data_IF_828385609418
#
_entry.id   IF_828385609418
#
_cell.length_a   1.000
_cell.length_b   1.000
_cell.length_c   1.000
_cell.angle_alpha   90.00
_cell.angle_beta   90.00
_cell.angle_gamma   90.00
#
_symmetry.space_group_name_H-M   'P 1'
#
loop_
_entity.id
_entity.type
_entity.pdbx_description
1 polymer ?
#
# COMPACT_ATOMS: atom_id res chain seq x y z
N UNK A 1 -0.58 4.61 -6.61
CA UNK A 1 -1.43 5.30 -5.18
C UNK A 1 -0.63 4.36 -3.93
N UNK A 2 -0.13 5.41 -2.99
CA UNK A 2 0.47 4.64 -2.24
C UNK A 2 0.37 5.07 -0.78
N UNK A 3 -0.85 4.55 -0.17
CA UNK A 3 -1.42 4.91 0.90
C UNK A 3 -0.30 4.66 2.64
N UNK A 4 -0.88 5.24 3.31
CA UNK A 4 -0.09 4.63 4.82
C UNK A 4 -0.36 3.20 5.21
N UNK A 5 0.84 2.76 5.43
CA UNK A 5 0.27 0.99 6.24
C UNK A 5 -0.86 1.08 7.33
N UNK A 6 -2.09 2.03 7.42
CA UNK A 6 -3.23 1.77 8.41
C UNK A 6 -4.16 1.57 7.66
N UNK A 7 -5.17 1.11 8.31
CA UNK A 7 -6.45 1.08 7.71
C UNK A 7 -7.17 2.77 7.54
N UNK A 8 -6.99 3.31 8.27
CA UNK A 8 -7.37 4.58 7.88
C UNK A 8 -7.01 5.46 6.90
N UNK A 9 -6.36 5.32 6.45
CA UNK A 9 -5.32 5.45 5.19
C UNK A 9 -5.96 5.08 3.92
N UNK A 10 -5.59 3.73 3.88
CA UNK A 10 -5.65 2.52 3.04
C UNK A 10 -6.85 2.91 2.14
N UNK A 11 -8.38 2.66 3.27
CA UNK A 11 -9.83 2.73 3.16
C UNK A 11 -10.21 4.06 1.91
N UNK A 12 -10.01 5.18 2.59
CA UNK A 12 -10.01 6.46 1.91
C UNK A 12 -9.21 6.08 0.32
N UNK A 13 -7.71 5.78 0.64
CA UNK A 13 -7.03 5.69 -1.00
C UNK A 13 -7.62 4.46 -1.66
N UNK A 14 -8.57 3.48 -1.25
CA UNK A 14 -9.61 2.43 -1.82
C UNK A 14 -10.79 3.51 -2.53
N UNK A 15 -11.10 3.91 -1.84
CA UNK A 15 -12.31 4.74 -2.12
C UNK A 15 -12.30 5.72 -3.04
N UNK A 16 -11.16 6.51 -3.29
CA UNK A 16 -10.88 7.18 -4.37
C UNK A 16 -10.34 6.58 -5.49
N UNK A 17 -9.45 5.28 -5.52
CA UNK A 17 -9.20 4.48 -6.55
C UNK A 17 -10.06 4.26 -7.34
N UNK A 18 -10.95 3.89 -6.65
CA UNK A 18 -12.71 3.54 -7.44
C UNK A 18 -13.32 4.50 -8.21
N UNK A 19 -13.46 5.58 -7.68
CA UNK A 19 -13.68 7.03 -7.79
C UNK A 19 -12.98 7.40 -9.39
N UNK A 20 -11.85 7.19 -9.18
CA UNK A 20 -10.99 7.77 -10.42
C UNK A 20 -11.12 6.70 -11.31
N UNK A 21 -11.31 5.23 -10.85
CA UNK A 21 -10.99 4.05 -11.90
C UNK A 21 -12.92 4.42 -12.70
N UNK A 22 -13.90 4.76 -12.24
CA UNK A 22 -14.99 5.35 -12.79
C UNK A 22 -15.00 6.48 -13.76
N UNK A 23 -13.63 7.16 -13.62
CA UNK A 23 -13.39 8.33 -14.92
C UNK A 23 -12.36 7.60 -16.10
N UNK A 24 -12.05 6.55 -15.65
CA UNK A 24 -10.93 6.29 -16.96
C UNK A 24 -9.83 5.82 -16.63
N UNK A 25 -9.17 6.18 -15.20
CA UNK A 25 -7.95 6.03 -14.63
C UNK A 25 -7.63 4.63 -14.40
N UNK A 26 -6.77 3.91 -15.00
CA UNK A 26 -6.03 2.89 -14.55
C UNK A 26 -4.99 3.38 -13.15
N UNK A 27 -5.41 1.92 -12.33
CA UNK A 27 -4.76 2.54 -10.64
C UNK A 27 -4.06 1.07 -10.30
N UNK A 28 -3.00 1.85 -10.47
CA UNK A 28 -1.99 0.60 -9.00
C UNK A 28 -2.12 0.72 -7.60
N UNK A 29 -2.82 0.36 -7.02
CA UNK A 29 -3.00 0.12 -5.26
C UNK A 29 -1.95 -0.27 -4.72
N UNK A 30 -0.46 0.17 -4.51
CA UNK A 30 0.80 -0.14 -3.55
C UNK A 30 0.60 -0.55 -1.88
N UNK A 31 0.71 -1.56 -2.00
CA UNK A 31 0.86 -2.04 -0.52
C UNK A 31 1.47 -3.12 0.01
N UNK A 32 1.67 -3.89 1.63
CA UNK A 32 2.06 -4.77 1.84
C UNK A 32 1.20 -5.73 1.48
N UNK A 33 1.56 -6.91 1.45
CA UNK A 33 1.06 -8.13 1.18
C UNK A 33 -0.30 -8.16 2.30
N UNK A 34 -0.36 -8.14 3.31
CA UNK A 34 -1.23 -8.25 4.15
C UNK A 34 -2.03 -7.34 4.47
N UNK A 35 -2.04 -5.92 3.76
CA UNK A 35 -3.35 -5.25 3.73
C UNK A 35 -3.90 -5.41 2.48
N UNK A 36 -2.59 -5.96 1.20
CA UNK A 36 -3.62 -5.92 -0.16
C UNK A 36 -4.15 -7.02 -0.29
N UNK A 37 -3.83 -8.28 0.95
CA UNK A 37 -5.44 -9.57 1.10
C UNK A 37 -6.62 -9.34 1.35
N UNK A 38 -6.73 -7.93 2.10
CA UNK A 38 -7.88 -7.04 2.46
C UNK A 38 -8.78 -6.96 1.16
N UNK A 39 -7.48 -5.83 0.99
CA UNK A 39 -8.60 -5.12 -0.43
C UNK A 39 -8.78 -5.74 -1.63
N UNK A 40 -8.04 -7.00 -2.20
CA UNK A 40 -8.30 -7.99 -2.85
C UNK A 40 -9.53 -8.62 -2.79
N UNK A 41 -10.13 -8.65 -1.46
CA UNK A 41 -11.67 -9.28 -1.09
C UNK A 41 -12.89 -8.61 -1.47
N UNK A 42 -12.89 -7.05 -1.56
CA UNK A 42 -13.27 -5.81 -1.42
C UNK A 42 -13.24 -5.45 -2.83
N UNK A 43 -12.44 -5.87 -4.26
CA UNK A 43 -12.42 -5.43 -5.22
C UNK A 43 -13.74 -6.38 -5.83
N UNK A 44 -14.42 -5.62 -6.68
CA UNK A 44 -15.72 -6.46 -7.49
C UNK A 44 -15.15 -6.41 -8.48
N UNK A 45 -15.84 -6.91 -9.71
CA UNK A 45 -15.26 -7.32 -10.99
C UNK A 45 -15.52 -5.98 -11.33
N UNK A 46 -16.68 -4.89 -11.43
CA UNK A 46 -16.38 -3.67 -11.74
C UNK A 46 -14.65 -3.46 -12.12
N UNK A 47 -13.87 -2.99 -10.62
CA UNK A 47 -12.79 -2.43 -10.48
C UNK A 47 -11.71 -3.70 -11.34
N UNK A 48 -11.55 -5.09 -11.41
CA UNK A 48 -10.68 -5.96 -11.11
C UNK A 48 -10.03 -5.92 -12.20
N UNK A 49 -10.00 -5.08 -13.68
CA UNK A 49 -9.42 -4.26 -14.70
C UNK A 49 -8.91 -3.15 -14.40
N UNK A 50 -9.37 -2.56 -13.78
CA UNK A 50 -8.59 -0.97 -13.75
C UNK A 50 -8.21 -0.53 -12.29
N UNK A 51 -8.19 -1.46 -11.17
CA UNK A 51 -7.21 -1.29 -9.66
C UNK A 51 -6.29 -2.28 -9.50
N UNK A 52 -5.42 -2.76 -10.13
CA UNK A 52 -3.74 -3.58 -10.03
C UNK A 52 -3.48 -3.11 -8.80
N UNK A 53 -3.38 -4.70 -8.08
CA UNK A 53 -2.58 -4.52 -6.86
C UNK A 53 -1.01 -4.40 -6.97
N UNK A 54 -0.13 -3.63 -6.39
CA UNK A 54 1.32 -3.95 -6.73
C UNK A 54 2.04 -4.07 -4.84
N UNK A 55 2.54 -5.22 -4.99
CA UNK A 55 2.94 -5.43 -3.90
C UNK A 55 4.27 -4.64 -2.91
N UNK A 56 4.36 -4.46 -1.68
CA UNK A 56 5.72 -3.81 -1.71
C UNK A 56 5.91 -4.63 -0.53
N UNK A 57 7.37 -4.91 0.12
CA UNK A 57 7.63 -5.54 0.86
C UNK A 57 8.52 -4.80 1.86
N UNK A 58 8.09 -4.76 2.97
CA UNK A 58 8.63 -4.59 4.13
C UNK A 58 10.18 -5.45 4.35
N UNK A 59 11.36 -4.92 4.51
CA UNK A 59 11.68 -6.46 5.23
C UNK A 59 11.84 -7.33 6.44
N UNK A 60 12.04 -8.09 6.89
CA UNK A 60 11.97 -9.08 7.63
C UNK A 60 12.92 -9.18 8.67
N UNK A 61 12.28 -7.86 9.73
CA UNK A 61 12.56 -7.69 11.06
C UNK A 61 12.53 -8.70 12.05
N UNK A 62 13.11 -9.29 12.76
CA UNK A 62 12.39 -10.20 14.03
C UNK A 62 11.43 -9.96 14.90
N UNK A 63 11.20 -8.54 14.92
CA UNK A 63 10.46 -7.94 15.60
C UNK A 63 8.82 -7.61 15.27
N UNK A 64 8.97 -7.77 13.04
CA UNK A 64 8.40 -7.41 12.63
C UNK A 64 7.97 -8.34 11.47
N UNK A 65 7.31 -9.52 11.77
CA UNK A 65 6.95 -10.32 11.39
C UNK A 65 5.85 -10.08 9.84
N UNK A 66 5.51 -10.55 9.35
CA UNK A 66 4.40 -9.97 8.03
C UNK A 66 3.40 -9.44 8.56
N UNK A 67 2.42 -10.32 9.38
CA UNK A 67 1.63 -9.72 10.07
C UNK A 67 1.56 -8.61 11.06
N UNK A 68 2.33 -7.78 11.01
CA UNK A 68 3.33 -6.92 11.71
C UNK A 68 3.09 -5.50 10.48
N UNK A 69 3.35 -6.16 8.92
CA UNK A 69 3.57 -5.07 8.15
C UNK A 69 1.96 -4.56 8.18
N UNK A 70 1.43 -3.93 9.17
CA UNK A 70 0.51 -3.06 9.13
C UNK A 70 0.16 -2.23 10.71
N UNK A 71 -0.04 -1.36 10.73
CA UNK A 71 -0.93 -1.01 11.91
C UNK A 71 -1.89 -1.34 12.79
N UNK A 72 -2.23 -2.10 12.03
CA UNK A 72 -3.23 -2.71 12.65
C UNK A 72 -3.21 -4.08 13.47
N UNK A 73 -3.57 -4.14 14.63
CA UNK A 73 -3.11 -5.14 16.07
C UNK A 73 -1.29 -5.20 15.71
N UNK A 74 -0.66 -4.07 15.60
CA UNK A 74 0.93 -3.77 15.97
C UNK A 74 0.61 -3.10 17.60
N UNK A 75 1.26 -3.62 18.43
CA UNK A 75 2.17 -2.67 19.35
C UNK A 75 2.29 -2.07 19.37
N UNK A 76 2.08 -1.02 20.43
CA UNK A 76 2.44 0.73 20.14
C UNK A 76 4.12 0.87 19.91
N UNK A 77 4.60 -0.06 20.85
CA UNK A 77 6.41 0.32 20.93
C UNK A 77 6.75 -0.19 19.85
N UNK A 78 6.42 -1.02 19.47
CA UNK A 78 7.12 -1.56 17.48
C UNK A 78 6.58 -0.61 16.03
N UNK A 79 5.78 0.90 16.02
CA UNK A 79 5.62 1.55 15.86
C UNK A 79 6.51 2.42 15.16
N UNK A 80 7.72 2.22 15.80
CA UNK A 80 8.90 3.33 15.20
C UNK A 80 9.76 1.72 14.25
N UNK A 81 9.50 0.81 14.76
CA UNK A 81 9.83 -0.23 14.02
C UNK A 81 9.14 -0.50 12.28
N UNK A 82 8.28 -0.31 12.46
CA UNK A 82 7.31 -0.25 11.46
C UNK A 82 7.68 0.84 10.22
N UNK A 83 8.12 1.87 11.40
CA UNK A 83 8.28 2.91 10.32
C UNK A 83 9.60 3.13 9.90
N UNK A 84 10.55 2.94 10.10
CA UNK A 84 11.82 2.18 10.13
C UNK A 84 12.08 1.33 8.58
N UNK A 85 11.13 0.38 8.95
CA UNK A 85 11.01 -0.53 7.60
C UNK A 85 10.65 -0.58 6.65
N UNK A 86 9.61 0.60 6.44
CA UNK A 86 9.01 1.41 5.72
C UNK A 86 10.02 1.98 5.20
N UNK A 87 10.86 2.78 5.89
CA UNK A 87 12.07 4.17 5.07
C UNK A 87 13.34 2.98 4.60
N UNK A 88 13.66 1.99 5.00
CA UNK A 88 14.20 1.08 4.21
C UNK A 88 13.87 0.35 3.16
N UNK A 89 12.51 0.42 2.99
CA UNK A 89 11.86 -0.04 1.64
C UNK A 89 11.73 0.71 0.64
N UNK A 90 12.58 2.32 0.82
CA UNK A 90 12.60 3.37 -0.37
C UNK A 90 13.09 2.71 -1.70
N UNK A 91 14.37 2.43 -1.54
CA UNK A 91 14.82 1.27 -2.79
C UNK A 91 14.03 0.62 -3.50
N UNK A 92 13.05 -0.01 -2.87
CA UNK A 92 12.30 -1.33 -3.51
C UNK A 92 10.77 -0.26 -3.82
N UNK A 93 10.51 1.03 -3.52
CA UNK A 93 9.49 1.65 -4.25
C UNK A 93 9.82 2.46 -5.44
N UNK A 94 11.44 2.92 -5.03
CA UNK A 94 11.81 3.56 -6.55
C UNK A 94 11.73 2.60 -7.22
N UNK A 95 12.33 1.00 -7.67
CA UNK A 95 11.76 0.32 -8.41
C UNK A 95 10.51 -0.39 -8.70
N UNK A 96 9.63 0.05 -7.92
CA UNK A 96 8.19 -0.22 -8.38
C UNK A 96 7.99 1.18 -8.86
N UNK A 97 8.26 2.25 -9.12
CA UNK A 97 8.06 3.56 -9.88
C UNK A 97 8.93 3.10 -11.22
N UNK A 98 9.85 2.85 -11.30
CA UNK A 98 10.92 2.76 -12.41
C UNK A 98 9.95 1.70 -13.34
N UNK A 99 9.48 0.34 -12.83
CA UNK A 99 8.70 -0.30 -13.49
C UNK A 99 7.70 -0.30 -13.75
N UNK A 100 6.73 0.47 -12.94
CA UNK A 100 5.63 0.89 -13.41
C UNK A 100 5.04 2.00 -14.33
N UNK A 101 6.03 2.66 -14.20
CA UNK A 101 6.09 4.14 -14.99
C UNK A 101 4.87 4.86 -15.02
N UNK A 102 4.41 5.20 -13.34
CA UNK A 102 2.97 6.10 -13.11
C UNK A 102 2.99 7.22 -13.87
N UNK A 103 1.15 7.95 -14.82
CA UNK A 103 1.75 9.04 -14.80
C UNK A 103 1.84 10.30 -13.21
N UNK A 104 0.96 9.65 -12.84
CA UNK A 104 0.83 10.76 -11.46
C UNK A 104 0.80 9.57 -9.83
N UNK A 105 1.83 9.86 -9.29
CA UNK A 105 2.15 9.68 -8.12
C UNK A 105 0.66 10.28 -7.35
N UNK A 106 0.02 9.55 -5.67
CA UNK A 106 -0.46 9.80 -5.48
C UNK A 106 -0.16 9.16 -4.12
N UNK A 107 0.33 9.86 -2.89
CA UNK A 107 1.27 8.91 -1.83
C UNK A 107 1.00 9.85 -0.29
N UNK A 108 0.38 9.02 0.38
CA UNK A 108 0.24 9.33 1.40
C UNK A 108 1.41 10.39 2.48
N UNK A 109 1.03 11.45 3.23
CA UNK A 109 2.18 12.00 3.65
C UNK A 109 3.01 11.70 4.60
N UNK A 110 2.68 10.54 5.17
CA UNK A 110 3.38 9.50 6.44
C UNK A 110 4.28 8.65 5.07
N UNK A 111 4.09 8.43 4.30
CA UNK A 111 4.63 7.15 3.45
C UNK A 111 6.30 8.10 3.18
N UNK A 112 7.57 7.13 2.12
CA UNK A 112 8.70 7.44 2.15
C UNK A 112 8.68 8.82 1.14
#
# INVERSE_FOLDING_TARGET
MFPYLAYGHITPFFELAKNLSDKGFSIDLCSTPINLSLIKKKITQKYSCSIHLVEFHLPNLPELPPHYHTTNGLPIHLQSTLYNAITMSKPQFNEILKDQKPNVLVHDVMQP
#
